data_IF_847577325892
#
_entry.id   IF_847577325892
#
_cell.length_a   1.000
_cell.length_b   1.000
_cell.length_c   1.000
_cell.angle_alpha   90.00
_cell.angle_beta   90.00
_cell.angle_gamma   90.00
#
_symmetry.space_group_name_H-M   'P 1'
#
loop_
_entity.id
_entity.type
_entity.pdbx_description
1 polymer ?
#
# COMPACT_ATOMS: atom_id res chain seq x y z
N UNK A 1 -0.61 2.78 10.33
CA UNK A 1 -0.29 3.27 9.04
C UNK A 1 -1.46 2.85 7.92
N UNK A 2 -1.92 3.98 7.41
CA UNK A 2 -2.72 3.99 6.32
C UNK A 2 -2.22 4.02 5.05
N UNK A 3 -3.09 3.16 4.09
CA UNK A 3 -2.76 3.08 2.90
C UNK A 3 -4.22 3.23 2.23
N UNK A 4 -4.27 4.49 0.98
CA UNK A 4 -5.13 4.88 0.45
C UNK A 4 -5.05 4.71 -1.10
N UNK A 5 -5.67 3.71 -1.35
CA UNK A 5 -5.62 3.63 -2.90
C UNK A 5 -6.80 3.66 -3.83
N UNK A 6 -7.12 4.47 -5.05
CA UNK A 6 -8.30 4.45 -5.81
C UNK A 6 -8.33 3.96 -6.83
N UNK A 7 -9.08 3.06 -7.69
CA UNK A 7 -9.21 2.36 -8.32
C UNK A 7 -10.64 2.77 -9.39
N UNK A 8 -10.16 2.00 -10.77
CA UNK A 8 -11.90 2.27 -11.49
C UNK A 8 -12.00 0.94 -11.30
N UNK A 9 -13.73 1.25 -10.95
CA UNK A 9 -14.06 0.13 -10.88
C UNK A 9 -14.87 -0.67 -12.42
N UNK A 10 -15.02 -0.16 -13.37
CA UNK A 10 -14.88 -0.28 -14.95
C UNK A 10 -14.22 -1.25 -15.15
N UNK A 11 -12.47 -0.37 -14.99
CA UNK A 11 -11.14 -1.54 -15.97
C UNK A 11 -10.75 -1.83 -14.81
N UNK A 12 -10.95 -1.54 -13.30
CA UNK A 12 -9.99 -2.67 -12.79
C UNK A 12 -8.49 -1.90 -12.26
N UNK A 13 -8.74 -0.51 -13.11
CA UNK A 13 -7.45 -0.40 -12.85
C UNK A 13 -6.71 0.83 -12.15
N UNK A 14 -5.45 1.11 -11.05
CA UNK A 14 -5.33 2.06 -10.31
C UNK A 14 -5.70 3.57 -10.79
N UNK A 15 -6.43 4.26 -10.74
CA UNK A 15 -6.68 5.74 -10.97
C UNK A 15 -5.91 6.63 -10.08
N UNK A 16 -5.51 6.76 -8.95
CA UNK A 16 -4.74 7.19 -7.88
C UNK A 16 -4.30 6.58 -6.88
N UNK A 17 -2.84 7.14 -6.02
CA UNK A 17 -2.65 6.62 -5.17
C UNK A 17 -1.26 5.65 -5.68
N UNK A 18 -0.48 5.40 -4.39
CA UNK A 18 -0.94 4.88 -3.41
C UNK A 18 -0.53 5.95 -2.64
N UNK A 19 -1.26 6.56 -1.33
CA UNK A 19 -1.26 7.52 -0.20
C UNK A 19 -0.89 7.16 1.15
N UNK A 20 -0.20 7.10 1.46
CA UNK A 20 -0.02 6.75 3.11
C UNK A 20 0.13 7.57 3.98
N UNK A 21 -0.61 7.46 4.99
CA UNK A 21 -0.60 8.20 6.32
C UNK A 21 -0.26 7.26 7.52
N UNK A 22 1.15 7.69 8.10
CA UNK A 22 1.86 7.22 9.31
C UNK A 22 1.14 8.26 10.01
N UNK A 23 0.40 7.61 11.03
CA UNK A 23 0.02 7.68 12.36
C UNK A 23 0.71 7.37 13.39
N UNK A 24 1.46 8.03 14.78
CA UNK A 24 2.13 7.13 15.31
C UNK A 24 3.28 6.28 15.63
N UNK A 25 4.01 6.02 14.10
CA UNK A 25 4.68 4.96 13.75
C UNK A 25 6.12 5.93 13.24
N UNK A 26 5.91 6.69 12.53
CA UNK A 26 7.25 7.11 11.58
C UNK A 26 6.73 8.69 11.42
N UNK A 27 7.93 9.53 11.98
CA UNK A 27 8.08 11.30 11.68
C UNK A 27 8.27 11.37 10.28
N UNK A 28 7.13 11.97 9.37
CA UNK A 28 7.72 11.53 7.75
C UNK A 28 9.07 12.34 7.55
N UNK A 29 9.08 13.53 7.90
CA UNK A 29 10.50 14.67 7.98
C UNK A 29 11.81 13.79 8.01
N UNK A 30 11.98 12.95 8.59
CA UNK A 30 12.92 11.66 9.22
C UNK A 30 12.86 10.43 8.56
N UNK A 31 11.92 10.05 7.19
CA UNK A 31 11.84 8.82 7.11
C UNK A 31 10.74 8.96 5.61
N UNK A 32 11.46 9.62 5.04
CA UNK A 32 10.91 9.67 3.62
C UNK A 32 11.29 8.67 2.30
N UNK A 33 12.63 8.51 2.63
CA UNK A 33 13.27 7.22 1.94
C UNK A 33 12.40 6.26 2.54
N UNK A 34 11.91 5.74 3.80
CA UNK A 34 10.86 4.61 4.31
C UNK A 34 9.78 4.73 3.83
N UNK A 35 9.44 5.94 3.59
CA UNK A 35 7.86 6.35 3.10
C UNK A 35 7.90 6.07 1.69
N UNK A 36 9.09 6.22 0.84
CA UNK A 36 9.09 6.06 -0.76
C UNK A 36 9.33 4.54 -0.82
N UNK A 37 10.03 3.76 -0.48
CA UNK A 37 10.11 2.59 -0.72
C UNK A 37 9.14 1.94 -0.16
N UNK A 38 8.03 2.53 1.02
CA UNK A 38 6.61 1.68 1.18
C UNK A 38 5.46 2.14 -0.28
N UNK A 39 5.60 3.10 -0.98
CA UNK A 39 5.02 3.47 -1.87
C UNK A 39 5.57 2.48 -2.97
N UNK A 40 6.40 2.36 -3.45
CA UNK A 40 7.15 1.43 -4.68
C UNK A 40 6.52 -0.19 -4.28
N UNK A 41 6.76 -0.56 -2.84
CA UNK A 41 6.01 -1.73 -2.85
C UNK A 41 5.17 -1.57 -3.28
N UNK A 42 4.12 -1.05 -2.98
CA UNK A 42 2.77 -1.09 -2.69
C UNK A 42 2.14 -0.88 -4.82
N UNK A 43 3.00 -0.33 -5.00
CA UNK A 43 3.04 0.36 -6.44
C UNK A 43 3.36 -1.19 -7.25
N UNK A 44 4.28 -1.60 -6.97
CA UNK A 44 4.31 -2.88 -7.57
C UNK A 44 3.41 -3.85 -7.57
N UNK A 45 2.69 -4.44 -6.28
CA UNK A 45 1.74 -5.10 -5.82
C UNK A 45 0.62 -4.58 -6.83
N UNK A 46 0.26 -3.26 -6.98
CA UNK A 46 -0.63 -2.91 -7.86
C UNK A 46 -0.92 -3.47 -9.37
N UNK A 47 0.47 -3.22 -9.29
CA UNK A 47 0.98 -3.55 -11.23
C UNK A 47 0.68 -5.31 -11.43
N UNK A 48 0.86 -6.09 -10.61
CA UNK A 48 1.33 -7.31 -10.06
C UNK A 48 -0.03 -7.86 -10.60
N UNK A 49 -1.16 -7.38 -9.44
CA UNK A 49 -2.66 -7.93 -9.61
C UNK A 49 -3.30 -7.37 -10.71
N UNK A 50 -2.82 -6.10 -11.59
CA UNK A 50 -3.43 -5.30 -12.73
C UNK A 50 -3.21 -6.49 -13.93
N UNK A 51 -1.88 -6.89 -14.02
CA UNK A 51 -1.45 -7.78 -15.18
C UNK A 51 -1.56 -9.28 -15.00
N UNK A 52 -1.92 -9.38 -13.79
CA UNK A 52 -2.74 -10.80 -13.63
C UNK A 52 -4.33 -11.13 -13.56
N UNK A 53 -4.87 -9.44 -13.94
CA UNK A 53 -6.55 -9.21 -14.03
C UNK A 53 -6.82 -9.73 -12.61
N UNK A 54 -6.56 -9.68 -11.37
CA UNK A 54 -7.04 -9.77 -9.96
C UNK A 54 -7.87 -8.57 -9.20
N UNK A 55 -9.78 -9.09 -9.03
CA UNK A 55 -9.94 -7.89 -8.85
C UNK A 55 -10.60 -7.88 -7.77
N UNK A 56 -10.22 -8.76 -6.82
CA UNK A 56 -10.58 -8.96 -5.38
C UNK A 56 -9.49 -8.51 -4.08
N UNK A 57 -10.91 -7.07 -3.85
CA UNK A 57 -10.44 -6.33 -3.43
C UNK A 57 -9.81 -6.95 -1.60
N UNK A 58 -10.40 -8.15 -1.52
CA UNK A 58 -9.68 -8.71 -0.24
C UNK A 58 -8.28 -9.25 -0.27
N UNK A 59 -7.96 -9.84 -1.50
CA UNK A 59 -6.30 -10.27 -1.88
C UNK A 59 -5.71 -8.72 -2.47
N UNK A 60 -5.84 -7.92 -2.52
CA UNK A 60 -5.35 -6.52 -3.38
C UNK A 60 -5.14 -6.26 -1.37
N UNK A 61 -5.73 -6.01 -0.59
CA UNK A 61 -5.83 -5.86 0.76
C UNK A 61 -4.69 -6.47 1.90
N UNK A 62 -5.10 -7.45 1.51
CA UNK A 62 -3.91 -8.52 2.14
C UNK A 62 -2.65 -8.81 1.45
N UNK A 63 -2.14 -8.30 -0.15
CA UNK A 63 -1.43 -8.44 -0.43
C UNK A 63 -0.52 -6.83 0.09
N UNK A 64 -1.28 -6.05 -0.41
CA UNK A 64 -0.76 -4.91 0.57
C UNK A 64 -0.30 -4.82 1.75
N UNK A 65 -1.15 -5.38 2.63
CA UNK A 65 -0.70 -5.66 3.79
C UNK A 65 0.57 -6.11 4.44
N UNK A 66 0.59 -7.12 4.26
CA UNK A 66 1.86 -8.54 4.09
C UNK A 66 3.16 -7.94 2.99
N UNK A 67 3.53 -7.22 2.40
CA UNK A 67 4.35 -6.66 1.53
C UNK A 67 4.64 -5.49 2.46
N UNK A 68 4.20 -4.87 2.87
CA UNK A 68 4.67 -3.51 3.73
C UNK A 68 5.17 -4.24 4.93
N UNK A 69 4.12 -5.07 5.48
CA UNK A 69 4.51 -5.32 6.92
C UNK A 69 5.92 -6.16 7.20
N UNK A 70 6.50 -6.75 6.25
CA UNK A 70 8.02 -7.28 5.64
C UNK A 70 8.56 -6.60 5.65
N UNK A 71 8.33 -5.09 4.30
CA UNK A 71 9.28 -4.37 4.18
C UNK A 71 9.48 -3.25 5.66
N UNK A 72 8.62 -3.18 6.16
CA UNK A 72 8.49 -2.30 7.55
C UNK A 72 9.34 -2.80 8.83
N UNK A 73 9.17 -4.00 8.58
CA UNK A 73 9.75 -5.02 9.48
C UNK A 73 11.44 -4.91 9.70
N UNK A 74 11.58 -5.24 7.68
CA UNK A 74 12.92 -5.62 7.64
C UNK A 74 13.90 -4.03 8.08
N UNK A 75 13.20 -2.83 7.74
CA UNK A 75 13.77 -1.76 7.82
C UNK A 75 13.89 -0.72 9.02
N UNK A 76 12.77 -1.14 9.98
CA UNK A 76 12.56 -0.64 11.33
C UNK A 76 12.18 -1.29 12.33
N UNK A 77 12.86 -2.79 11.91
CA UNK A 77 12.29 -3.95 13.35
C UNK A 77 10.97 -3.93 14.03
N UNK A 78 9.62 -3.07 13.60
CA UNK A 78 8.63 -3.15 14.04
C UNK A 78 7.89 -3.76 13.07
N UNK A 79 6.44 -3.63 13.88
CA UNK A 79 5.15 -4.46 13.29
C UNK A 79 3.75 -3.38 13.56
N UNK A 80 4.29 -2.29 12.48
CA UNK A 80 2.92 -1.70 13.25
C UNK A 80 1.67 -1.96 12.40
N UNK A 81 0.38 -2.07 12.91
CA UNK A 81 -0.91 -2.12 12.38
C UNK A 81 -1.04 -1.18 11.10
N UNK A 82 -1.52 -1.81 9.88
CA UNK A 82 -1.60 -1.12 8.51
C UNK A 82 -3.00 -1.16 7.80
N UNK A 83 -3.71 -0.62 7.64
CA UNK A 83 -5.10 -0.59 6.99
C UNK A 83 -5.28 0.01 5.65
N UNK A 84 -5.11 -0.44 4.72
CA UNK A 84 -5.68 -0.59 3.13
C UNK A 84 -7.39 -0.17 3.14
N UNK A 85 -7.54 1.12 2.42
CA UNK A 85 -8.76 1.71 2.07
C UNK A 85 -8.67 1.65 0.58
N UNK A 86 -9.25 0.81 0.09
CA UNK A 86 -9.86 1.08 -1.44
C UNK A 86 -10.80 1.69 -1.84
N UNK A 87 -10.81 2.51 -2.69
CA UNK A 87 -11.89 3.52 -3.04
C UNK A 87 -12.16 3.18 -4.38
N UNK A 88 -13.33 2.88 -4.64
CA UNK A 88 -13.64 2.99 -5.63
C UNK A 88 -14.45 4.15 -6.61
N UNK A 89 -14.30 4.52 -7.50
CA UNK A 89 -14.51 5.28 -8.65
C UNK A 89 -14.80 4.86 -9.94
#
# INVERSE_FOLDING_TARGET
MIVVVTISKDEGKVLAGPDIISRGFVYVRESEDLMDGAKDIIKNVLNECEEKNIKEWAYLKNNIKENLKEYLYQKTKRNPMILPIIMEV
#
